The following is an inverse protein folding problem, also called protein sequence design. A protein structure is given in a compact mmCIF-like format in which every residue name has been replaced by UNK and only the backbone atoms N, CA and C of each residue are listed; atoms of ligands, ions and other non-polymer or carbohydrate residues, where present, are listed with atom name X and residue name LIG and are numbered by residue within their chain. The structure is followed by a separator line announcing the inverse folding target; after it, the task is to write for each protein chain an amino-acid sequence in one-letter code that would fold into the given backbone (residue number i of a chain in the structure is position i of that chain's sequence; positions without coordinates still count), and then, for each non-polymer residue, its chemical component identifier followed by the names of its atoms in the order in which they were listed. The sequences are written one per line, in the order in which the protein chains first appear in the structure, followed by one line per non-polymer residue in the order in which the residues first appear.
data_IF_229198524344
#
_entry.id   IF_229198524344
#
_cell.length_a   1.000
_cell.length_b   1.000
_cell.length_c   1.000
_cell.angle_alpha   90.00
_cell.angle_beta   90.00
_cell.angle_gamma   90.00
#
_symmetry.space_group_name_H-M   'P 1'
#
loop_
_entity.id
_entity.type
_entity.pdbx_description
1 polymer ?
#
# COMPACT_ATOMS: atom_id res chain seq x y z
N UNK A 1 8.12 11.82 -3.70
CA UNK A 1 7.04 10.64 -3.43
C UNK A 1 7.02 9.74 -4.61
N UNK A 2 7.29 8.16 -4.30
CA UNK A 2 6.64 7.32 -4.87
C UNK A 2 5.43 6.37 -4.22
N UNK A 3 4.45 5.35 -4.51
CA UNK A 3 3.71 4.71 -4.11
C UNK A 3 3.58 3.26 -4.53
N UNK A 4 4.16 1.94 -3.99
CA UNK A 4 4.66 0.50 -4.50
C UNK A 4 3.59 -0.10 -3.31
N UNK A 5 3.26 -1.25 -3.81
CA UNK A 5 2.17 -2.32 -3.35
C UNK A 5 2.64 -3.57 -3.83
N UNK A 6 1.86 -4.59 -3.47
CA UNK A 6 2.21 -6.05 -3.73
C UNK A 6 1.02 -6.28 -5.07
N UNK A 7 0.04 -5.33 -5.85
CA UNK A 7 -0.70 -5.72 -6.42
C UNK A 7 -1.74 -6.29 -6.66
N UNK A 8 -2.27 -7.15 -5.62
CA UNK A 8 -3.56 -7.79 -4.83
C UNK A 8 -4.66 -7.10 -5.63
N UNK A 9 -5.94 -7.93 -5.24
CA UNK A 9 -7.03 -6.79 -5.21
C UNK A 9 -7.40 -5.82 -4.26
N UNK A 10 -8.52 -5.33 -4.10
CA UNK A 10 -8.53 -4.51 -3.00
C UNK A 10 -7.62 -3.55 -2.77
N UNK A 11 -7.15 -3.46 -1.39
CA UNK A 11 -6.15 -2.14 -1.34
C UNK A 11 -4.76 -2.49 -1.68
N UNK A 12 -4.35 -3.28 -2.53
CA UNK A 12 -3.15 -2.98 -3.62
C UNK A 12 -3.59 -2.24 -4.58
N UNK A 13 -4.21 -2.88 -5.38
CA UNK A 13 -5.08 -2.38 -6.94
C UNK A 13 -5.08 -1.07 -6.31
N UNK A 14 -6.08 -0.43 -5.34
CA UNK A 14 -6.29 0.45 -5.12
C UNK A 14 -5.34 2.03 -4.82
N UNK A 15 -3.74 1.50 -4.14
CA UNK A 15 -3.09 2.02 -3.86
C UNK A 15 -2.37 2.22 -4.92
N UNK A 16 -2.02 1.11 -6.20
CA UNK A 16 -1.75 2.00 -7.64
C UNK A 16 -2.37 2.49 -8.71
N UNK A 17 -3.89 2.11 -8.65
CA UNK A 17 -4.43 3.47 -9.90
C UNK A 17 -4.70 4.62 -8.89
N UNK A 18 -4.49 4.64 -7.85
CA UNK A 18 -4.69 6.24 -7.33
C UNK A 18 -3.34 7.00 -7.56
N UNK A 19 -2.25 5.88 -7.34
CA UNK A 19 -0.75 6.71 -7.76
C UNK A 19 -0.89 6.95 -9.42
N UNK A 20 -1.34 6.18 -10.13
CA UNK A 20 -1.72 6.26 -11.31
C UNK A 20 -2.72 8.12 -11.13
N UNK A 21 -3.99 7.95 -11.21
CA UNK A 21 -4.50 8.86 -11.22
C UNK A 21 -3.96 10.27 -10.63
N UNK A 22 -3.46 10.43 -9.74
CA UNK A 22 -2.40 11.50 -9.02
C UNK A 22 -0.90 11.58 -9.89
N UNK A 23 -0.55 11.39 -10.97
CA UNK A 23 0.76 11.20 -11.85
C UNK A 23 1.72 10.97 -10.75
N UNK A 24 1.63 10.20 -9.27
CA UNK A 24 2.81 9.74 -8.70
C UNK A 24 3.24 8.16 -8.96
N UNK A 25 4.84 8.33 -9.18
CA UNK A 25 5.34 7.53 -9.85
C UNK A 25 5.19 6.29 -8.77
N UNK A 26 5.08 5.02 -9.35
CA UNK A 26 4.41 4.22 -8.84
C UNK A 26 5.03 2.75 -9.23
N UNK A 27 5.26 1.46 -8.16
CA UNK A 27 5.27 0.00 -8.27
C UNK A 27 5.21 -0.70 -7.50
N UNK A 28 6.36 -1.57 -6.99
CA UNK A 28 6.33 -2.73 -6.21
C UNK A 28 6.84 -4.13 -6.75
N UNK A 29 6.47 -4.94 -5.69
CA UNK A 29 6.91 -6.55 -5.58
C UNK A 29 5.55 -7.47 -5.42
N UNK A 30 5.50 -8.20 -6.37
CA UNK A 30 4.35 -9.23 -6.66
C UNK A 30 5.30 -10.43 -7.06
N UNK A 31 4.27 -12.06 -6.72
CA UNK A 31 4.45 -13.06 -6.71
C UNK A 31 4.92 -13.40 -8.27
N UNK A 32 5.85 -14.58 -8.48
CA UNK A 32 6.12 -15.38 -10.37
C UNK A 32 5.11 -15.47 -10.66
N UNK A 33 4.64 -15.20 -11.72
CA UNK A 33 3.59 -15.07 -12.74
C UNK A 33 2.58 -14.40 -12.43
N UNK A 34 2.89 -12.85 -11.76
CA UNK A 34 2.40 -11.68 -11.31
C UNK A 34 0.85 -12.05 -10.71
N UNK A 35 1.14 -13.07 -10.10
CA UNK A 35 -0.21 -13.71 -9.13
C UNK A 35 -1.07 -12.76 -8.05
N UNK A 36 -2.33 -12.28 -8.74
CA UNK A 36 -3.25 -11.91 -7.54
C UNK A 36 -4.75 -13.10 -7.31
N UNK A 37 -5.33 -12.88 -6.69
CA UNK A 37 -6.83 -13.53 -6.38
C UNK A 37 -7.84 -13.96 -7.56
N UNK A 38 -7.84 -12.67 -8.56
CA UNK A 38 -8.42 -12.61 -9.82
C UNK A 38 -7.71 -12.79 -11.01
N UNK A 39 -6.02 -14.03 -10.81
CA UNK A 39 -5.62 -14.21 -11.80
C UNK A 39 -4.33 -13.11 -11.81
N UNK A 40 -3.79 -13.10 -13.48
CA UNK A 40 -2.50 -12.05 -13.74
C UNK A 40 -2.73 -10.78 -13.76
N UNK A 41 -1.75 -9.68 -12.86
CA UNK A 41 -2.02 -8.52 -13.02
C UNK A 41 -1.57 -7.75 -14.22
N UNK A 42 -2.59 -7.06 -14.81
CA UNK A 42 -2.10 -6.50 -15.98
C UNK A 42 -0.65 -5.86 -16.12
N UNK A 43 0.18 -5.87 -17.45
CA UNK A 43 1.10 -5.03 -17.44
C UNK A 43 0.68 -3.76 -17.29
N UNK A 44 0.23 -3.06 -17.60
CA UNK A 44 -0.02 -1.73 -17.19
C UNK A 44 0.40 -1.12 -15.75
N UNK A 45 0.48 -1.91 -15.05
CA UNK A 45 1.43 -1.93 -13.36
C UNK A 45 2.69 -2.19 -13.67
N UNK A 46 3.38 -1.02 -13.43
CA UNK A 46 5.26 -1.12 -13.41
C UNK A 46 5.48 -1.91 -11.78
N UNK A 47 5.33 -3.13 -11.75
CA UNK A 47 5.33 -4.10 -10.84
C UNK A 47 6.59 -5.68 -11.03
N UNK A 48 7.79 -5.56 -10.28
CA UNK A 48 8.60 -6.28 -10.61
C UNK A 48 7.94 -7.77 -9.82
N UNK A 49 8.71 -8.93 -11.09
CA UNK A 49 7.95 -10.30 -10.44
C UNK A 49 9.57 -10.79 -9.36
N UNK A 50 8.97 -11.04 -8.16
CA UNK A 50 9.95 -12.02 -7.66
C UNK A 50 10.05 -13.32 -8.32
N UNK A 51 11.11 -13.90 -8.50
CA UNK A 51 11.14 -15.48 -8.61
C UNK A 51 10.25 -16.81 -7.89
N UNK A 52 10.19 -16.08 -6.03
CA UNK A 52 9.26 -16.98 -5.71
C UNK A 52 7.65 -16.63 -5.95
N UNK A 53 6.66 -17.37 -5.66
CA UNK A 53 5.24 -17.54 -5.86
C UNK A 53 4.75 -17.46 -4.82
N UNK A 54 5.43 -17.08 -3.49
CA UNK A 54 4.88 -16.93 -2.29
C UNK A 54 3.97 -15.58 -1.86
N UNK A 55 3.42 -15.23 -1.55
CA UNK A 55 2.70 -13.94 -1.00
C UNK A 55 3.53 -13.37 0.35
N UNK A 56 3.73 -14.31 0.94
CA UNK A 56 4.60 -13.46 2.37
C UNK A 56 6.50 -13.31 1.85
N UNK A 57 6.89 -13.44 0.35
CA UNK A 57 8.07 -13.23 -0.02
C UNK A 57 8.11 -11.84 -0.32
N UNK A 58 6.83 -11.44 -1.33
CA UNK A 58 6.92 -9.95 -1.97
C UNK A 58 5.86 -9.03 -0.82
N UNK A 59 5.67 -9.29 0.14
CA UNK A 59 4.85 -8.49 1.45
C UNK A 59 6.55 -8.43 2.18
N UNK A 60 6.87 -8.68 2.31
CA UNK A 60 8.51 -8.83 2.93
C UNK A 60 9.03 -7.49 1.77
N UNK A 61 9.07 -8.08 0.73
CA UNK A 61 10.22 -6.92 0.02
C UNK A 61 9.46 -5.69 -0.39
N UNK A 62 8.26 -5.45 -0.19
CA UNK A 62 7.50 -3.85 -0.29
C UNK A 62 8.22 -3.21 0.79
N UNK A 63 8.03 -4.15 2.35
CA UNK A 63 8.23 -3.56 3.47
C UNK A 63 9.76 -3.27 3.38
N UNK A 64 10.52 -4.12 2.75
CA UNK A 64 11.52 -3.50 2.65
C UNK A 64 12.69 -2.65 1.88
N UNK A 65 11.69 -2.26 0.69
CA UNK A 65 11.86 -1.24 -0.03
C UNK A 65 11.15 -0.11 -0.15
N UNK A 66 10.36 0.08 0.60
CA UNK A 66 9.80 1.29 1.48
C UNK A 66 10.54 1.82 2.45
N UNK A 67 10.03 2.99 3.08
CA UNK A 67 10.84 4.21 3.83
C UNK A 67 9.70 4.15 4.77
N UNK A 68 7.72 3.33 4.56
CA UNK A 68 7.05 3.31 5.57
C UNK A 68 5.89 2.32 4.73
N UNK A 69 5.53 2.00 6.05
CA UNK A 69 3.73 0.95 4.94
C UNK A 69 2.70 1.46 6.09
N UNK A 70 1.90 1.94 4.80
CA UNK A 70 0.38 2.22 5.49
C UNK A 70 -0.05 0.94 5.34
N UNK A 71 -0.68 0.87 6.36
CA UNK A 71 -2.37 -0.51 5.89
C UNK A 71 -3.49 0.15 6.41
N UNK A 72 -3.91 -0.14 5.51
CA UNK A 72 -5.64 0.16 5.61
C UNK A 72 -6.31 -1.09 5.79
N UNK A 73 -7.46 -0.95 6.58
CA UNK A 73 -8.43 -2.21 7.12
C UNK A 73 -9.79 -1.44 7.57
N UNK A 74 -11.14 -2.23 7.72
CA UNK A 74 -12.20 -2.08 8.31
C UNK A 74 -12.05 -3.14 9.33
N UNK A 75 -12.13 -2.31 10.81
CA UNK A 75 -11.91 -3.67 12.24
C UNK A 75 -10.50 -4.06 12.18
N UNK A 76 -9.94 -4.73 12.97
CA UNK A 76 -8.93 -5.25 13.42
C UNK A 76 -8.10 -5.80 12.12
N UNK A 77 -6.73 -5.99 12.19
CA UNK A 77 -5.94 -6.57 11.12
C UNK A 77 -5.61 -8.15 11.14
N UNK A 78 -5.97 -8.63 10.42
CA UNK A 78 -6.15 -10.13 9.96
C UNK A 78 -5.28 -10.97 8.56
N UNK A 79 -5.08 -12.00 8.80
CA UNK A 79 -4.56 -12.89 7.47
C UNK A 79 -3.17 -12.04 7.35
N UNK A 80 -2.86 -11.64 5.91
CA UNK A 80 -2.15 -11.14 5.25
C UNK A 80 -1.32 -9.58 5.56
N UNK A 81 -2.58 -8.53 5.91
CA UNK A 81 -2.59 -7.02 6.57
C UNK A 81 -1.81 -7.67 8.09
N UNK A 82 -2.15 -8.54 9.15
CA UNK A 82 -1.57 -8.47 10.43
C UNK A 82 0.01 -9.23 10.24
N UNK A 83 0.08 -9.96 9.10
CA UNK A 83 1.48 -10.05 8.83
C UNK A 83 2.20 -9.22 7.86
N UNK A 84 2.02 -8.23 7.39
CA UNK A 84 2.33 -7.13 6.85
C UNK A 84 2.84 -6.21 7.96
N UNK A 85 1.76 -5.44 9.29
CA UNK A 85 2.03 -5.30 10.22
C UNK A 85 3.55 -5.59 11.20
N UNK A 86 3.79 -7.08 11.19
CA UNK A 86 4.32 -7.60 12.04
C UNK A 86 5.75 -8.11 11.40
N UNK A 87 5.65 -8.12 10.22
CA UNK A 87 7.02 -7.50 9.26
C UNK A 87 7.69 -6.24 9.29
N UNK A 88 6.62 -5.69 9.26
CA UNK A 88 7.03 -3.61 9.60
C UNK A 88 7.74 -3.50 10.59
N UNK A 89 7.42 -4.21 11.80
CA UNK A 89 7.77 -3.74 13.54
C UNK A 89 9.00 -5.19 13.64
N UNK A 90 8.97 -5.90 12.82
CA UNK A 90 10.45 -7.09 12.89
C UNK A 90 11.43 -6.31 12.31
N UNK A 91 11.00 -5.66 11.15
CA UNK A 91 12.13 -5.01 10.49
C UNK A 91 12.48 -3.69 10.60
N UNK A 92 11.93 -2.71 11.38
CA UNK A 92 11.87 -1.53 12.10
C UNK A 92 11.94 -0.38 10.97
N UNK A 93 10.39 -1.17 10.02
CA UNK A 93 10.47 0.11 9.25
C UNK A 93 8.67 0.72 9.93
N UNK A 94 8.63 1.95 9.96
CA UNK A 94 7.45 2.46 10.43
C UNK A 94 6.06 1.86 9.47
N UNK A 95 5.40 2.16 10.71
CA UNK A 95 4.10 0.93 10.00
C UNK A 95 3.14 2.00 10.80
N UNK A 96 2.25 2.88 9.82
CA UNK A 96 0.70 3.32 9.82
C UNK A 96 -0.20 2.42 10.04
N UNK A 97 -1.35 2.16 11.01
CA UNK A 97 -3.11 1.64 10.67
C UNK A 97 -3.78 2.48 10.88
N UNK A 98 -4.26 2.43 9.50
CA UNK A 98 -5.56 3.22 9.98
C UNK A 98 -6.87 2.00 9.50
N UNK A 99 -7.69 2.13 10.80
CA UNK A 99 -9.13 1.75 10.65
C UNK A 99 -9.95 2.11 10.61
N UNK A 100 -10.91 2.09 9.29
CA UNK A 100 -11.79 3.14 9.01
C UNK A 100 -12.90 2.35 9.81
N UNK A 101 -13.41 1.42 10.46
CA UNK A 101 -14.91 1.70 11.42
C UNK A 101 -14.12 2.45 12.44
N UNK A 102 -12.99 3.27 13.16
CA UNK A 102 -12.82 3.52 14.16
C UNK A 102 -12.37 5.25 13.66
N UNK A 103 -11.67 5.23 12.37
CA UNK A 103 -11.47 6.78 12.20
C UNK A 103 -12.27 7.06 11.38
N UNK A 104 -12.76 8.14 11.71
CA UNK A 104 -13.25 9.18 10.66
C UNK A 104 -12.25 9.54 9.72
N UNK A 105 -13.05 9.83 8.42
CA UNK A 105 -11.93 10.18 7.01
C UNK A 105 -10.92 11.28 7.31
N UNK A 106 -11.63 12.53 7.78
CA UNK A 106 -10.79 13.69 7.95
C UNK A 106 -9.54 13.48 8.88
N UNK A 107 -9.96 12.38 9.98
CA UNK A 107 -8.39 12.28 11.19
C UNK A 107 -7.40 11.69 10.50
N UNK A 108 -8.27 10.73 9.55
CA UNK A 108 -7.24 9.46 8.89
C UNK A 108 -6.25 10.16 7.93
N UNK A 109 -7.21 10.76 7.13
CA UNK A 109 -5.72 12.21 6.13
C UNK A 109 -5.00 12.47 7.16
N UNK A 110 -5.29 13.36 8.31
CA UNK A 110 -4.67 14.13 8.69
C UNK A 110 -3.41 13.66 9.53
N UNK A 111 -3.41 12.30 9.89
CA UNK A 111 -2.41 11.15 10.46
C UNK A 111 -1.57 10.56 9.21
N UNK A 112 -2.37 10.39 7.91
CA UNK A 112 -1.36 9.90 7.28
C UNK A 112 -0.36 11.12 7.33
N UNK A 113 -1.00 12.63 6.68
CA UNK A 113 -0.47 13.17 6.23
C UNK A 113 1.23 14.35 6.94
N UNK A 114 0.46 13.66 8.70
CA UNK A 114 1.65 13.77 9.65
C UNK A 114 2.52 12.70 9.42
N UNK A 115 2.29 11.68 9.55
CA UNK A 115 3.15 10.33 9.39
C UNK A 115 4.07 10.51 8.29
N UNK A 116 3.66 10.73 7.63
CA UNK A 116 4.35 10.76 5.99
C UNK A 116 5.61 12.07 7.05
N UNK A 117 5.29 13.02 6.93
CA UNK A 117 6.14 14.12 7.06
C UNK A 117 7.35 13.71 8.39
N UNK A 118 6.67 13.03 9.44
CA UNK A 118 7.26 13.37 10.45
C UNK A 118 8.45 11.68 10.39
N UNK A 119 8.06 11.03 9.51
CA UNK A 119 9.17 9.96 9.59
C UNK A 119 9.78 10.11 8.25
N UNK A 120 9.84 11.33 7.16
CA UNK A 120 10.15 11.43 6.16
C UNK A 120 9.85 10.45 4.96
N UNK A 121 8.88 10.15 4.76
CA UNK A 121 8.58 8.72 3.71
C UNK A 121 8.70 9.58 2.17
N UNK A 122 9.97 8.62 1.69
CA UNK A 122 9.16 9.27 -0.19
C UNK A 122 9.10 7.83 -0.77
N UNK A 123 9.21 6.79 -0.18
CA UNK A 123 8.35 5.59 -1.21
C UNK A 123 7.60 4.69 -0.01
N UNK A 124 6.06 4.78 -0.02
CA UNK A 124 5.37 4.84 0.20
C UNK A 124 4.89 3.29 0.42
N UNK A 125 5.12 1.96 1.31
CA UNK A 125 4.20 0.75 0.70
C UNK A 125 3.03 1.02 0.90
N UNK A 126 1.48 0.47 0.51
CA UNK A 126 0.50 0.52 0.75
C UNK A 126 0.12 -0.74 0.79
N UNK A 127 -0.80 -1.35 1.74
CA UNK A 127 -1.29 -2.61 2.25
C UNK A 127 -2.78 -2.67 2.68
N UNK A 128 -3.41 -3.91 2.31
CA UNK A 128 -4.76 -3.98 3.46
C UNK A 128 -5.07 -5.51 2.98
N UNK A 129 -6.40 -5.48 3.21
CA UNK A 129 -7.43 -6.95 2.79
C UNK A 129 -7.38 -6.57 1.35
N UNK A 130 -7.01 -8.18 1.00
CA UNK A 130 -8.30 -8.69 -0.72
C UNK A 130 -9.54 -8.32 -0.81
N UNK A 131 -9.94 -7.69 -2.10
CA UNK A 131 -11.10 -7.40 -2.13
C UNK A 131 -12.43 -9.06 -1.78
N UNK A 132 -11.87 -9.79 -1.90
CA UNK A 132 -12.59 -10.79 -1.16
C UNK A 132 -12.62 -10.87 -0.16
N UNK A 133 -11.41 -10.60 1.19
CA UNK A 133 -11.63 -10.35 1.65
C UNK A 133 -12.58 -8.80 2.93
N UNK A 134 -12.75 -8.49 2.06
CA UNK A 134 -13.07 -7.10 2.20
C UNK A 134 -14.01 -5.48 1.29
N UNK A 135 -14.90 -6.21 0.67
CA UNK A 135 -15.20 -5.40 -0.45
C UNK A 135 -15.02 -4.09 -0.86
N UNK A 136 -15.56 -3.60 0.51
CA UNK A 136 -15.23 -1.88 0.58
C UNK A 136 -13.97 -1.19 0.23
N UNK A 137 -13.12 -2.55 0.75
CA UNK A 137 -11.59 -1.35 1.08
C UNK A 137 -11.10 -1.10 -0.29
N UNK A 138 -11.07 -1.30 -1.59
CA UNK A 138 -10.56 -0.92 -2.80
C UNK A 138 -11.34 0.93 -2.96
N UNK A 139 -12.14 0.66 -2.77
CA UNK A 139 -12.76 2.50 -2.94
C UNK A 139 -12.42 3.01 -1.58
N UNK A 140 -12.27 2.30 -0.86
CA UNK A 140 -12.25 3.41 0.47
C UNK A 140 -10.82 4.11 0.62
N UNK A 141 -9.74 2.80 -0.19
CA UNK A 141 -8.46 2.99 -0.14
C UNK A 141 -7.91 4.46 -1.48
N UNK A 142 -8.88 4.11 -2.60
CA UNK A 142 -8.85 4.84 -3.44
C UNK A 142 -9.24 6.22 -3.06
N UNK A 143 -10.04 6.82 -2.60
CA UNK A 143 -10.62 7.53 -2.21
C UNK A 143 -9.97 8.87 -1.20
N UNK A 144 -9.46 7.61 0.10
CA UNK A 144 -8.41 8.15 1.06
C UNK A 144 -7.27 8.53 0.19
N UNK A 145 -6.69 8.32 -0.35
CA UNK A 145 -5.33 8.39 -0.97
C UNK A 145 -5.57 9.49 -1.81
N UNK A 146 -6.87 10.01 -2.48
CA UNK A 146 -6.80 10.95 -2.99
C UNK A 146 -7.04 12.37 -2.47
N UNK A 147 -7.11 12.39 -1.74
CA UNK A 147 -7.65 13.34 -0.71
C UNK A 147 -5.76 13.67 -0.16
N UNK A 148 -5.10 13.33 -0.02
CA UNK A 148 -3.49 13.45 0.68
C UNK A 148 -3.03 14.52 0.12
N UNK A 149 -2.33 15.72 0.72
CA UNK A 149 -1.99 16.34 0.19
C UNK A 149 -0.46 15.75 0.14
N UNK A 150 0.01 15.37 -0.85
CA UNK A 150 1.40 14.62 -1.32
C UNK A 150 2.45 15.45 -1.45
N UNK A 151 3.64 15.53 -0.85
CA UNK A 151 4.55 16.03 -1.19
C UNK A 151 4.74 16.32 -2.20
N UNK A 152 5.36 17.06 -2.99
CA UNK A 152 6.01 17.79 -4.51
C UNK A 152 6.94 16.89 -5.01
N UNK A 153 7.13 16.03 -6.07
CA UNK A 153 8.46 15.34 -6.20
C UNK A 153 9.33 17.03 -6.75
N UNK A 154 10.73 16.92 -6.42
CA UNK A 154 11.33 17.64 -6.56
C UNK A 154 11.69 16.90 -8.13
N UNK A 155 10.76 17.78 -9.43
CA UNK A 155 11.22 17.69 -10.69
C UNK A 155 13.32 18.30 -10.27
N UNK A 156 14.29 18.05 -10.31
CA UNK A 156 15.42 18.80 -10.60
C UNK A 156 15.63 18.53 -11.88
N UNK A 157 15.63 19.84 -12.97
CA UNK A 157 15.27 20.25 -14.26
C UNK A 157 16.68 19.62 -14.88
#
# INVERSE_FOLDING_TARGET
MKIISGGQTGADRAALDAAIRLNIPHGGWLPRGRRTEEGSLPSRYRLQELPSANYRDRTRQNILDSDGTLIVSFGPLTGGSALTEALAIRHRRPCLHIDLELWQPERAKKAIEQWLRDHNIETLNVAGPRASGEPRIYRAVFDLLLQISWPETDETP
#
